data_IF_464298418526
#
_entry.id   IF_464298418526
#
_cell.length_a   1.000
_cell.length_b   1.000
_cell.length_c   1.000
_cell.angle_alpha   90.00
_cell.angle_beta   90.00
_cell.angle_gamma   90.00
#
_symmetry.space_group_name_H-M   'P 1'
#
loop_
_entity.id
_entity.type
_entity.pdbx_description
1 polymer ?
#
# COMPACT_ATOMS: atom_id res chain seq x y z
N UNK A 1 10.02 1.38 -3.98
CA UNK A 1 8.99 2.01 -4.80
C UNK A 1 7.67 2.65 -3.47
N UNK A 2 7.45 3.65 -3.37
CA UNK A 2 6.90 3.86 -2.68
C UNK A 2 5.41 4.98 -2.99
N UNK A 3 4.43 4.18 -2.36
CA UNK A 3 2.96 4.64 -2.46
C UNK A 3 2.35 5.61 -1.67
N UNK A 4 1.63 6.35 -1.89
CA UNK A 4 1.09 7.41 -1.21
C UNK A 4 -0.88 7.09 -1.22
N UNK A 5 -1.69 6.81 -0.58
CA UNK A 5 -2.76 7.05 -0.37
C UNK A 5 -3.68 7.88 0.32
N UNK A 6 -5.07 8.17 0.29
CA UNK A 6 -5.96 8.95 1.70
C UNK A 6 -6.01 8.15 2.00
N UNK A 7 -6.26 6.92 2.57
CA UNK A 7 -6.28 5.95 3.80
C UNK A 7 -5.12 4.36 3.17
N UNK A 8 -4.69 4.26 4.02
CA UNK A 8 -4.25 2.30 4.13
C UNK A 8 -4.30 1.48 5.11
N UNK A 9 -5.24 0.27 4.54
CA UNK A 9 -5.20 -0.71 5.41
C UNK A 9 -4.48 -1.60 5.40
N UNK A 10 -3.21 -1.93 6.55
CA UNK A 10 -2.10 -2.95 6.26
C UNK A 10 -3.04 -4.16 7.54
N UNK A 11 -4.62 -4.24 7.43
CA UNK A 11 -4.87 -5.98 7.98
C UNK A 11 -4.60 -5.46 9.31
N UNK A 12 -3.54 -5.66 10.18
CA UNK A 12 -2.92 -5.98 11.21
C UNK A 12 -2.97 -4.50 12.47
N UNK A 13 -3.05 -3.99 11.52
CA UNK A 13 -3.17 -2.23 12.48
C UNK A 13 -4.16 -1.88 11.54
N UNK A 14 -4.21 -0.42 12.76
CA UNK A 14 -5.63 0.38 12.29
C UNK A 14 -5.20 1.02 10.84
N UNK A 15 -6.27 1.79 10.24
CA UNK A 15 -6.26 2.39 9.30
C UNK A 15 -5.48 3.79 9.60
N UNK A 16 -4.36 4.06 8.17
CA UNK A 16 -3.52 5.24 8.19
C UNK A 16 -3.94 5.79 7.18
N UNK A 17 -4.57 6.92 7.40
CA UNK A 17 -4.97 7.90 6.95
C UNK A 17 -3.52 9.08 6.44
N UNK A 18 -3.84 9.64 5.16
CA UNK A 18 -2.89 10.25 4.84
C UNK A 18 -1.95 8.89 4.50
N UNK A 19 -1.56 7.53 4.30
CA UNK A 19 -0.88 7.28 4.35
C UNK A 19 0.09 6.37 3.55
N UNK A 20 1.20 6.09 3.41
CA UNK A 20 2.15 5.50 2.57
C UNK A 20 2.52 3.83 2.90
N UNK A 21 3.05 2.94 1.31
CA UNK A 21 3.58 1.94 1.60
C UNK A 21 4.48 1.98 1.03
N UNK A 22 5.48 1.67 1.56
CA UNK A 22 7.22 1.23 0.57
C UNK A 22 7.44 -0.34 0.36
N UNK A 23 7.44 -0.73 -1.13
CA UNK A 23 7.91 -1.93 -1.72
C UNK A 23 9.33 -2.06 -1.75
N UNK A 24 9.88 -3.44 -1.78
CA UNK A 24 11.27 -3.41 -2.35
C UNK A 24 11.01 -3.48 -3.77
N UNK A 25 12.21 -3.71 -4.65
CA UNK A 25 12.20 -3.91 -6.22
C UNK A 25 11.32 -5.22 -6.61
N UNK A 26 11.31 -6.51 -6.02
CA UNK A 26 10.76 -7.67 -5.62
C UNK A 26 8.98 -7.56 -5.48
N UNK A 27 8.50 -6.51 -5.04
CA UNK A 27 7.39 -5.91 -4.64
C UNK A 27 7.03 -6.79 -3.05
N UNK A 28 7.79 -7.05 -1.90
CA UNK A 28 8.22 -7.27 -0.95
C UNK A 28 7.71 -5.96 -0.08
N UNK A 29 6.68 -5.89 0.64
CA UNK A 29 6.22 -4.68 1.71
C UNK A 29 7.55 -4.56 2.83
N UNK A 30 8.22 -3.87 2.96
CA UNK A 30 9.05 -3.25 3.90
C UNK A 30 8.47 -1.68 4.75
N UNK A 31 7.82 -0.96 4.27
CA UNK A 31 7.33 -0.15 5.29
C UNK A 31 6.10 0.14 5.36
N UNK A 32 5.28 1.07 6.13
CA UNK A 32 3.95 1.79 6.42
C UNK A 32 3.83 2.47 6.91
N UNK A 33 2.91 3.82 7.04
CA UNK A 33 2.97 4.58 8.17
C UNK A 33 2.25 5.83 7.70
N UNK A 34 2.14 7.02 8.07
CA UNK A 34 1.35 8.09 8.20
C UNK A 34 2.77 8.75 7.16
N UNK A 35 2.16 9.31 5.89
CA UNK A 35 3.04 10.34 4.97
C UNK A 35 4.03 10.94 5.69
N UNK A 36 3.72 12.03 6.68
CA UNK A 36 4.47 12.32 8.03
C UNK A 36 5.64 11.85 8.34
N UNK A 37 6.31 11.32 8.07
CA UNK A 37 6.95 9.55 9.00
C UNK A 37 8.17 9.77 7.57
N UNK A 38 7.83 10.06 6.10
CA UNK A 38 8.63 10.16 5.21
C UNK A 38 9.25 11.59 4.80
N UNK A 39 11.01 11.42 4.37
CA UNK A 39 11.43 12.43 4.05
C UNK A 39 10.80 12.95 3.00
N UNK A 40 10.66 14.83 2.83
CA UNK A 40 9.98 15.40 1.67
C UNK A 40 10.43 14.60 0.32
N UNK A 41 11.99 14.39 0.42
CA UNK A 41 12.41 13.98 -1.28
C UNK A 41 12.07 12.88 -1.19
N UNK A 42 11.67 11.85 -0.76
CA UNK A 42 11.02 10.60 -0.54
C UNK A 42 9.51 10.62 -0.84
N UNK A 43 8.68 11.44 -0.34
CA UNK A 43 7.32 12.01 -0.36
C UNK A 43 6.90 12.49 -1.87
N UNK A 44 7.82 13.36 -2.23
CA UNK A 44 7.54 13.86 -3.58
C UNK A 44 7.79 12.73 -4.32
N UNK A 45 9.07 11.77 -4.61
CA UNK A 45 9.01 10.77 -5.56
C UNK A 45 8.27 9.91 -5.26
N UNK A 46 6.93 9.73 -4.39
CA UNK A 46 5.96 8.54 -4.05
C UNK A 46 4.89 8.63 -5.29
N UNK A 47 4.27 7.73 -5.70
CA UNK A 47 3.42 7.29 -6.53
C UNK A 47 2.17 7.30 -5.98
N UNK A 48 1.43 8.74 -6.23
CA UNK A 48 -0.20 8.64 -5.37
C UNK A 48 -0.70 8.20 -5.74
N UNK A 49 -1.62 7.41 -5.05
CA UNK A 49 -2.99 6.58 -5.98
C UNK A 49 -4.31 7.47 -4.97
N UNK A 50 -5.59 7.42 -5.62
CA UNK A 50 -6.40 8.36 -5.13
C UNK A 50 -6.89 7.34 -4.80
N UNK A 51 -7.94 7.49 -3.16
CA UNK A 51 -9.02 6.71 -2.57
C UNK A 51 -8.20 5.84 -1.58
N UNK A 52 -8.10 4.58 -1.41
CA UNK A 52 -8.25 2.94 -0.19
C UNK A 52 -6.91 2.78 -1.19
N UNK A 53 -6.14 1.89 -0.40
CA UNK A 53 -5.07 1.10 -0.54
C UNK A 53 -4.86 -0.20 0.61
N UNK A 54 -5.91 -1.20 -0.13
CA UNK A 54 -5.67 -2.39 0.51
C UNK A 54 -4.68 -3.52 0.15
N UNK A 55 -4.37 -4.58 0.80
CA UNK A 55 -4.25 -5.77 0.03
C UNK A 55 -5.31 -6.40 -0.81
N UNK A 56 -3.95 -7.04 -1.86
CA UNK A 56 -5.23 -7.64 -2.90
C UNK A 56 -5.94 -8.36 -2.20
N UNK A 57 -6.79 -8.77 -2.80
CA UNK A 57 -8.00 -9.80 -2.04
C UNK A 57 -7.73 -11.25 -2.67
N UNK A 58 -7.61 -12.24 -1.80
CA UNK A 58 -7.56 -13.34 -2.15
C UNK A 58 -8.46 -14.28 -2.58
N UNK A 59 -8.76 -15.17 -3.63
CA UNK A 59 -9.29 -15.80 -3.76
C UNK A 59 -9.10 -16.76 -3.39
N UNK A 60 -10.34 -17.54 -2.50
CA UNK A 60 -10.17 -18.53 -1.17
C UNK A 60 -10.21 -19.81 -2.71
N UNK A 61 -11.26 -19.95 -3.72
CA UNK A 61 -11.91 -21.21 -4.07
C UNK A 61 -11.66 -20.63 -5.64
N UNK A 62 -10.97 -21.29 -6.35
CA UNK A 62 -11.50 -21.13 -7.82
C UNK A 62 -11.18 -22.11 -8.67
N UNK A 63 -12.25 -22.33 -9.74
CA UNK A 63 -11.93 -23.00 -10.75
C UNK A 63 -11.28 -22.60 -12.20
N UNK A 64 -9.46 -22.59 -11.94
CA UNK A 64 -8.39 -21.70 -13.01
C UNK A 64 -9.63 -22.17 -14.20
N UNK A 65 -9.68 -23.22 -14.34
CA UNK A 65 -10.01 -23.98 -15.84
C UNK A 65 -11.51 -23.34 -16.42
N UNK A 66 -12.33 -22.56 -15.75
CA UNK A 66 -13.81 -22.60 -15.75
C UNK A 66 -13.91 -20.79 -15.34
N UNK A 67 -12.40 -20.18 -15.76
CA UNK A 67 -12.27 -18.78 -15.54
C UNK A 67 -12.02 -17.88 -16.73
#
# INVERSE_FOLDING_TARGET
MIFTADIVFPVTAPPVRDGYLECASDGTVIGLGPVSDLDPARAASAIKVEGFLVPGFTNAHCHIELS
#
